data_IF_392634748547
#
_entry.id   IF_392634748547
#
_cell.length_a   1.000
_cell.length_b   1.000
_cell.length_c   1.000
_cell.angle_alpha   90.00
_cell.angle_beta   90.00
_cell.angle_gamma   90.00
#
_symmetry.space_group_name_H-M   'P 1'
#
loop_
_entity.id
_entity.type
_entity.pdbx_description
1 polymer ?
#
# COMPACT_ATOMS: atom_id res chain seq x y z
N UNK A 1 -43.11 28.29 -26.16
CA UNK A 1 -43.03 29.87 -25.84
C UNK A 1 -44.56 30.35 -25.15
N UNK A 2 -45.43 29.82 -26.02
CA UNK A 2 -46.58 30.22 -25.40
C UNK A 2 -47.00 29.85 -23.92
N UNK A 3 -46.99 28.35 -23.56
CA UNK A 3 -47.18 27.94 -22.37
C UNK A 3 -46.34 28.50 -20.84
N UNK A 4 -45.01 28.88 -21.50
CA UNK A 4 -44.50 29.63 -20.69
C UNK A 4 -44.67 31.06 -20.41
N UNK A 5 -45.14 31.78 -21.49
CA UNK A 5 -45.89 33.25 -21.44
C UNK A 5 -47.22 33.30 -20.62
N UNK A 6 -47.79 32.22 -21.33
CA UNK A 6 -49.75 32.29 -20.10
C UNK A 6 -49.65 31.43 -18.99
N UNK A 7 -48.01 31.11 -18.19
CA UNK A 7 -47.56 30.65 -17.26
C UNK A 7 -48.35 28.84 -16.77
N UNK A 8 -48.49 27.83 -18.33
CA UNK A 8 -48.93 26.47 -17.67
C UNK A 8 -47.73 25.67 -17.59
N UNK A 9 -46.39 26.41 -18.08
CA UNK A 9 -45.48 25.99 -17.49
C UNK A 9 -44.29 26.81 -16.83
N UNK A 10 -43.67 26.73 -15.55
CA UNK A 10 -42.95 27.42 -14.85
C UNK A 10 -41.79 27.38 -15.40
N UNK A 11 -40.95 27.85 -15.97
CA UNK A 11 -39.79 28.33 -16.33
C UNK A 11 -38.53 28.08 -15.28
N UNK A 12 -37.73 27.35 -15.58
CA UNK A 12 -36.60 27.06 -15.05
C UNK A 12 -35.07 26.96 -15.08
N UNK A 13 -35.05 27.86 -16.76
CA UNK A 13 -33.60 27.84 -17.44
C UNK A 13 -32.89 28.72 -16.51
N UNK A 14 -31.14 29.13 -16.64
CA UNK A 14 -30.27 29.11 -16.14
C UNK A 14 -29.52 30.01 -17.69
N UNK A 15 -28.96 30.89 -17.18
CA UNK A 15 -28.26 31.73 -17.87
C UNK A 15 -26.78 30.44 -18.19
N UNK A 16 -26.00 30.47 -19.21
CA UNK A 16 -24.76 29.67 -18.79
C UNK A 16 -23.96 30.89 -19.56
N UNK A 17 -24.05 32.18 -19.39
CA UNK A 17 -23.00 33.39 -19.49
C UNK A 17 -23.69 34.60 -18.68
N UNK A 18 -22.65 35.62 -18.48
CA UNK A 18 -22.76 36.55 -17.54
C UNK A 18 -23.95 37.87 -18.77
N UNK A 19 -24.68 38.45 -18.21
CA UNK A 19 -25.03 39.34 -19.24
C UNK A 19 -24.31 41.50 -18.81
N UNK A 20 -23.45 42.02 -19.70
CA UNK A 20 -23.08 42.90 -19.54
C UNK A 20 -24.28 44.32 -19.21
N UNK A 21 -23.92 45.24 -18.19
CA UNK A 21 -24.64 46.33 -18.18
C UNK A 21 -24.62 47.23 -19.53
N UNK A 22 -23.21 47.31 -19.87
CA UNK A 22 -22.84 47.95 -20.95
C UNK A 22 -21.53 47.25 -22.12
N UNK A 23 -21.88 47.75 -22.95
CA UNK A 23 -20.40 47.45 -23.95
C UNK A 23 -19.31 47.32 -23.24
N UNK A 24 -19.03 48.25 -22.98
CA UNK A 24 -18.03 48.79 -22.27
C UNK A 24 -17.72 47.71 -20.76
N UNK A 25 -18.47 46.96 -20.41
CA UNK A 25 -17.36 46.19 -19.47
C UNK A 25 -17.64 44.72 -20.60
N UNK A 26 -17.07 44.40 -21.50
CA UNK A 26 -17.09 42.92 -22.30
C UNK A 26 -15.43 43.31 -22.33
N UNK A 27 -14.83 42.62 -22.28
CA UNK A 27 -15.36 40.68 -21.91
C UNK A 27 -15.53 40.59 -20.09
N UNK A 28 -16.54 40.04 -19.64
CA UNK A 28 -17.25 39.88 -18.33
C UNK A 28 -17.49 38.31 -18.25
N UNK A 29 -16.66 38.12 -17.04
CA UNK A 29 -16.37 36.64 -16.63
C UNK A 29 -16.95 36.31 -15.16
N UNK A 30 -17.77 35.28 -14.37
CA UNK A 30 -18.62 35.09 -13.59
C UNK A 30 -17.27 34.54 -12.63
N UNK A 31 -15.90 34.05 -13.06
CA UNK A 31 -14.70 33.33 -12.88
C UNK A 31 -13.29 34.08 -13.24
N UNK A 32 -13.61 35.15 -13.44
CA UNK A 32 -12.43 36.22 -13.22
C UNK A 32 -11.29 36.01 -12.19
N UNK A 33 -10.04 36.33 -12.46
CA UNK A 33 -8.72 36.31 -12.22
C UNK A 33 -8.90 37.45 -11.25
N UNK A 34 -8.47 37.22 -9.93
CA UNK A 34 -8.02 38.48 -8.86
C UNK A 34 -6.82 39.53 -9.78
N UNK A 35 -7.67 41.13 -9.78
CA UNK A 35 -6.42 41.85 -9.62
C UNK A 35 -5.59 42.18 -8.67
N UNK A 36 -4.18 42.83 -8.37
CA UNK A 36 -3.80 42.94 -7.33
C UNK A 36 -4.46 43.81 -6.92
N UNK A 37 -5.50 44.93 -7.07
CA UNK A 37 -6.17 45.78 -6.20
C UNK A 37 -7.96 45.50 -6.29
N UNK A 38 -8.11 44.60 -6.36
CA UNK A 38 -10.11 44.34 -6.37
C UNK A 38 -10.38 45.49 -5.59
N UNK A 39 -11.37 45.91 -6.39
CA UNK A 39 -12.94 46.54 -5.58
C UNK A 39 -13.37 45.20 -4.77
N UNK A 40 -14.14 45.96 -3.59
CA UNK A 40 -14.77 45.00 -2.84
C UNK A 40 -15.93 44.79 -3.02
N UNK A 41 -16.27 43.99 -3.08
CA UNK A 41 -18.13 43.25 -2.94
C UNK A 41 -19.26 44.55 -2.35
N UNK A 42 -19.71 44.66 -3.14
CA UNK A 42 -21.12 45.71 -3.12
C UNK A 42 -20.68 47.11 -3.30
N UNK A 43 -19.08 47.76 -3.65
CA UNK A 43 -18.72 49.23 -3.84
C UNK A 43 -18.85 49.12 -5.10
N UNK A 44 -19.44 50.55 -5.35
CA UNK A 44 -19.21 50.81 -6.74
C UNK A 44 -18.51 51.21 -7.31
N UNK A 45 -17.60 51.94 -6.22
CA UNK A 45 -15.78 52.66 -7.08
C UNK A 45 -15.26 53.27 -5.84
N UNK A 46 -13.59 52.49 -6.13
CA UNK A 46 -12.88 53.36 -4.85
C UNK A 46 -11.43 54.22 -5.75
N UNK A 47 -11.17 55.04 -5.13
CA UNK A 47 -10.51 55.31 -5.77
C UNK A 47 -8.48 54.29 -5.95
N UNK A 48 -8.32 54.13 -7.19
CA UNK A 48 -6.98 53.03 -7.19
C UNK A 48 -7.27 51.46 -6.93
N UNK A 49 -8.37 51.30 -7.30
CA UNK A 49 -9.00 49.69 -7.38
C UNK A 49 -9.28 49.64 -8.71
N UNK A 50 -9.41 48.24 -8.77
CA UNK A 50 -9.62 47.81 -10.46
C UNK A 50 -11.58 48.10 -10.54
N UNK A 51 -11.82 48.94 -11.27
CA UNK A 51 -13.55 48.90 -11.73
C UNK A 51 -13.60 50.02 -12.58
N UNK A 52 -14.98 50.14 -12.84
CA UNK A 52 -14.71 50.81 -14.23
C UNK A 52 -15.56 52.04 -14.11
N UNK A 53 -15.57 53.20 -14.82
CA UNK A 53 -15.27 54.60 -14.41
C UNK A 53 -16.87 54.82 -14.01
N UNK A 54 -17.61 54.38 -15.21
CA UNK A 54 -19.38 54.94 -15.08
C UNK A 54 -20.17 53.78 -14.74
N UNK A 55 -19.97 52.80 -14.65
CA UNK A 55 -20.74 51.40 -14.29
C UNK A 55 -20.07 50.63 -13.23
N UNK A 56 -20.68 49.82 -12.47
CA UNK A 56 -20.36 48.74 -11.51
C UNK A 56 -19.50 47.77 -12.15
N UNK A 57 -18.76 46.84 -11.26
CA UNK A 57 -18.32 46.08 -11.89
C UNK A 57 -19.30 44.29 -11.76
N UNK A 58 -20.76 45.04 -11.34
CA UNK A 58 -21.63 43.77 -11.35
C UNK A 58 -21.99 43.50 -12.84
N UNK A 59 -22.62 42.16 -13.32
CA UNK A 59 -23.39 41.77 -14.79
C UNK A 59 -24.71 42.56 -14.50
N UNK A 60 -25.44 42.63 -15.40
CA UNK A 60 -26.53 42.89 -15.28
C UNK A 60 -27.65 41.87 -14.90
N UNK A 61 -26.89 40.18 -15.55
CA UNK A 61 -27.25 39.07 -15.17
C UNK A 61 -25.84 38.07 -15.02
N UNK A 62 -26.09 37.62 -13.81
CA UNK A 62 -24.91 36.87 -13.37
C UNK A 62 -25.04 35.64 -13.93
N UNK A 63 -24.33 34.80 -14.32
CA UNK A 63 -23.91 33.50 -14.66
C UNK A 63 -25.09 32.69 -13.41
N UNK A 64 -25.34 32.16 -14.44
CA UNK A 64 -26.33 30.96 -13.43
C UNK A 64 -28.18 31.47 -13.08
N UNK A 65 -27.96 32.77 -13.38
CA UNK A 65 -29.38 33.56 -13.90
C UNK A 65 -30.58 32.88 -13.95
N UNK A 66 -31.56 33.05 -13.81
CA UNK A 66 -32.75 32.62 -14.27
C UNK A 66 -34.06 33.19 -13.46
N UNK A 67 -35.20 33.34 -14.25
CA UNK A 67 -36.66 33.53 -13.41
C UNK A 67 -37.45 32.54 -13.69
N UNK A 68 -38.54 32.67 -12.96
CA UNK A 68 -39.43 31.49 -11.99
C UNK A 68 -40.42 32.31 -11.75
N UNK A 69 -41.54 31.23 -11.73
CA UNK A 69 -43.01 32.15 -11.01
C UNK A 69 -43.24 31.61 -10.08
N UNK A 70 -42.34 30.78 -9.38
CA UNK A 70 -42.40 30.99 -7.98
C UNK A 70 -40.80 31.67 -7.24
N UNK A 71 -40.66 31.26 -6.01
CA UNK A 71 -39.31 31.42 -5.02
C UNK A 71 -38.59 30.74 -4.85
N UNK A 72 -37.19 30.74 -4.81
CA UNK A 72 -36.91 29.91 -3.70
C UNK A 72 -35.26 30.32 -2.62
N UNK A 73 -35.67 29.72 -1.56
CA UNK A 73 -34.56 30.54 -0.55
C UNK A 73 -33.53 29.71 -0.10
N UNK A 74 -32.32 30.02 0.01
CA UNK A 74 -30.89 29.46 -0.33
C UNK A 74 -30.83 29.54 1.56
N UNK A 75 -30.73 28.21 2.73
CA UNK A 75 -30.59 28.75 3.92
C UNK A 75 -29.60 27.21 4.54
N UNK A 76 -29.37 27.76 5.76
CA UNK A 76 -28.27 26.82 6.48
C UNK A 76 -27.25 25.71 5.84
N UNK A 77 -26.46 26.97 4.73
CA UNK A 77 -25.66 25.83 4.52
C UNK A 77 -24.22 25.68 5.23
N UNK A 78 -24.22 24.00 5.71
CA UNK A 78 -23.23 23.52 6.29
C UNK A 78 -22.01 22.40 5.74
N UNK A 79 -20.96 22.49 6.56
CA UNK A 79 -19.66 21.71 6.08
C UNK A 79 -20.07 20.61 6.95
N UNK A 80 -19.64 19.25 6.43
CA UNK A 80 -19.65 18.27 7.11
C UNK A 80 -18.46 18.21 8.09
N UNK A 81 -17.00 18.69 8.08
CA UNK A 81 -15.81 19.14 8.98
C UNK A 81 -15.59 20.15 8.48
N UNK A 82 -14.55 21.14 8.74
CA UNK A 82 -14.14 22.29 8.41
C UNK A 82 -12.47 22.17 7.53
N UNK A 83 -11.90 20.87 7.63
CA UNK A 83 -10.84 20.62 7.23
C UNK A 83 -10.96 19.20 6.53
N UNK A 84 -10.16 18.79 4.84
CA UNK A 84 -10.27 18.64 3.97
C UNK A 84 -8.98 17.84 4.11
N UNK A 85 -8.59 16.61 4.18
CA UNK A 85 -7.61 15.33 4.00
C UNK A 85 -6.96 15.18 2.51
N UNK A 86 -5.85 14.80 2.15
CA UNK A 86 -5.71 14.79 0.48
C UNK A 86 -6.43 12.99 0.13
N UNK A 87 -6.99 12.36 1.14
CA UNK A 87 -7.06 10.83 0.91
C UNK A 87 -9.06 10.93 1.23
N UNK A 88 -9.77 12.23 1.86
CA UNK A 88 -10.82 12.11 2.58
C UNK A 88 -12.04 12.83 1.17
N UNK A 89 -13.10 13.10 2.22
CA UNK A 89 -13.92 14.01 0.95
C UNK A 89 -14.79 14.42 2.40
N UNK A 90 -15.29 15.80 1.51
CA UNK A 90 -15.95 17.07 2.37
C UNK A 90 -17.54 17.04 1.79
N UNK A 91 -18.90 16.97 2.73
CA UNK A 91 -19.88 17.10 2.37
C UNK A 91 -20.11 18.47 2.57
N UNK A 92 -20.96 19.25 1.28
CA UNK A 92 -21.97 20.76 1.35
C UNK A 92 -23.27 20.54 1.20
N UNK A 93 -24.04 20.86 2.57
CA UNK A 93 -25.32 20.98 2.60
C UNK A 93 -26.01 21.89 2.72
N UNK A 94 -27.01 22.16 1.91
CA UNK A 94 -27.91 23.22 1.84
C UNK A 94 -29.23 22.98 1.80
N UNK A 95 -30.01 23.70 2.97
CA UNK A 95 -31.64 23.78 2.78
C UNK A 95 -31.90 24.84 1.37
N UNK A 96 -32.80 23.97 0.60
CA UNK A 96 -33.65 24.99 -0.27
C UNK A 96 -34.84 24.49 -0.11
N UNK A 97 -35.90 25.67 0.04
CA UNK A 97 -36.84 25.89 0.38
C UNK A 97 -37.87 26.86 -1.26
N UNK A 98 -39.08 26.17 -1.67
CA UNK A 98 -39.76 27.08 -2.59
C UNK A 98 -40.80 27.67 -1.37
N UNK A 99 -40.73 29.13 -1.45
CA UNK A 99 -41.35 29.99 -0.49
C UNK A 99 -42.50 30.58 -1.21
N UNK A 100 -42.58 30.31 -2.51
CA UNK A 100 -43.65 30.50 -3.48
C UNK A 100 -44.91 29.78 -3.41
N UNK A 101 -45.59 30.60 -4.50
CA UNK A 101 -47.10 29.40 -4.51
C UNK A 101 -47.25 28.83 -5.31
N UNK A 102 -46.88 28.63 -6.05
CA UNK A 102 -46.47 27.49 -7.38
C UNK A 102 -44.91 26.60 -7.28
N UNK A 103 -45.60 25.25 -7.55
CA UNK A 103 -44.57 24.09 -7.97
C UNK A 103 -43.91 24.87 -8.73
N UNK A 104 -42.31 24.94 -8.72
CA UNK A 104 -40.93 24.99 -9.48
C UNK A 104 -40.12 24.03 -9.69
N UNK A 105 -39.20 24.42 -10.22
CA UNK A 105 -37.30 23.33 -10.34
C UNK A 105 -36.25 24.83 -10.02
N UNK A 106 -35.83 24.20 -9.72
CA UNK A 106 -34.38 25.37 -9.41
C UNK A 106 -33.12 24.16 -9.82
N UNK A 107 -32.46 25.39 -9.91
CA UNK A 107 -30.79 24.99 -10.82
C UNK A 107 -29.90 25.25 -9.48
N UNK A 108 -29.67 24.46 -8.12
CA UNK A 108 -28.33 24.55 -7.25
C UNK A 108 -27.30 24.61 -7.69
N UNK A 109 -26.03 25.34 -7.53
CA UNK A 109 -25.13 25.57 -8.23
C UNK A 109 -23.85 25.75 -7.08
N UNK A 110 -23.53 24.55 -7.03
CA UNK A 110 -21.88 24.57 -6.05
C UNK A 110 -20.29 25.62 -6.93
N UNK A 111 -19.97 26.31 -5.97
CA UNK A 111 -19.13 27.03 -6.59
C UNK A 111 -17.71 26.73 -5.26
N UNK A 112 -16.32 26.68 -6.00
CA UNK A 112 -15.29 26.79 -5.27
C UNK A 112 -14.59 27.54 -5.67
N UNK A 113 -13.68 28.50 -4.42
CA UNK A 113 -12.90 29.52 -4.48
C UNK A 113 -11.20 28.83 -3.93
N UNK A 114 -10.32 28.59 -4.87
CA UNK A 114 -9.15 28.69 -4.02
C UNK A 114 -8.51 29.95 -3.52
N UNK A 115 -8.37 30.42 -2.21
CA UNK A 115 -7.94 31.75 -1.78
C UNK A 115 -6.91 32.25 -2.32
N UNK A 116 -5.79 30.93 -2.48
CA UNK A 116 -4.26 31.58 -2.37
C UNK A 116 -3.61 30.21 -3.47
N UNK A 117 -3.24 29.97 -4.28
CA UNK A 117 -2.50 29.24 -5.24
C UNK A 117 -1.28 29.79 -5.41
N UNK A 118 -0.34 28.84 -6.32
CA UNK A 118 1.18 29.13 -6.34
C UNK A 118 0.66 29.92 -8.07
N UNK A 119 -0.50 29.76 -8.45
CA UNK A 119 -0.86 30.67 -9.42
C UNK A 119 -2.25 31.13 -9.38
N UNK A 120 -2.38 32.66 -10.14
CA UNK A 120 -3.66 33.85 -9.98
C UNK A 120 -4.99 32.67 -10.21
N UNK A 121 -5.53 32.36 -9.14
CA UNK A 121 -6.72 31.41 -9.15
C UNK A 121 -7.95 32.41 -9.26
N UNK A 122 -9.03 31.77 -9.85
CA UNK A 122 -10.50 32.47 -10.33
C UNK A 122 -11.20 32.87 -8.79
N UNK A 123 -11.84 34.02 -8.59
CA UNK A 123 -12.40 34.17 -7.56
C UNK A 123 -14.03 33.11 -7.30
N UNK A 124 -13.76 32.29 -8.44
CA UNK A 124 -15.00 31.54 -7.89
C UNK A 124 -15.00 30.49 -9.59
N UNK A 125 -15.10 29.13 -9.23
CA UNK A 125 -15.38 28.15 -10.31
C UNK A 125 -16.69 27.14 -10.14
N UNK A 126 -17.39 26.97 -11.18
CA UNK A 126 -18.94 26.52 -10.95
C UNK A 126 -18.10 24.78 -10.87
N UNK A 127 -18.45 23.72 -10.10
CA UNK A 127 -17.79 23.22 -9.54
C UNK A 127 -18.87 22.05 -9.45
N UNK A 128 -20.27 22.18 -9.67
CA UNK A 128 -21.40 21.31 -9.24
C UNK A 128 -22.88 21.66 -9.72
N UNK A 129 -23.51 21.24 -9.90
CA UNK A 129 -24.90 21.36 -9.98
C UNK A 129 -25.99 21.00 -10.09
N UNK A 130 -27.17 21.00 -9.11
CA UNK A 130 -28.33 19.60 -9.14
C UNK A 130 -29.51 20.61 -9.71
N UNK A 131 -30.52 19.68 -9.90
CA UNK A 131 -31.97 20.55 -10.90
C UNK A 131 -32.49 19.90 -9.60
N UNK A 132 -33.63 20.47 -9.14
CA UNK A 132 -34.25 20.27 -7.97
C UNK A 132 -35.72 20.24 -8.48
N UNK A 133 -36.66 19.78 -8.61
CA UNK A 133 -38.01 20.07 -8.20
C UNK A 133 -38.71 20.06 -6.86
N UNK A 134 -39.53 21.10 -6.52
CA UNK A 134 -40.32 21.56 -4.92
C UNK A 134 -41.16 21.93 -5.35
N UNK A 135 -42.64 21.49 -4.62
CA UNK A 135 -43.58 21.68 -4.37
C UNK A 135 -43.86 23.29 -3.72
N UNK A 136 -44.85 24.26 -4.24
CA UNK A 136 -44.67 25.04 -2.91
C UNK A 136 -44.92 24.85 -1.55
N UNK A 137 -44.25 25.74 -0.94
CA UNK A 137 -43.63 25.69 0.37
C UNK A 137 -42.65 23.77 0.76
N UNK A 138 -42.37 23.43 -0.09
CA UNK A 138 -41.94 22.32 0.15
C UNK A 138 -40.12 22.65 0.21
N UNK A 139 -39.23 22.09 1.46
CA UNK A 139 -38.12 22.27 1.61
C UNK A 139 -37.43 21.17 1.80
N UNK A 140 -35.97 20.82 1.20
CA UNK A 140 -35.21 19.64 0.75
C UNK A 140 -33.61 20.05 0.37
N UNK A 141 -32.82 19.64 1.75
CA UNK A 141 -31.71 19.19 1.89
C UNK A 141 -30.69 18.78 0.57
N UNK A 142 -30.38 19.74 -0.09
CA UNK A 142 -28.88 19.04 -1.25
C UNK A 142 -27.52 19.64 -1.13
N UNK A 143 -26.45 18.71 -0.76
CA UNK A 143 -25.74 17.77 -0.66
C UNK A 143 -25.05 17.53 -2.19
N UNK A 144 -23.71 18.53 -1.68
CA UNK A 144 -22.62 18.15 -2.83
C UNK A 144 -21.35 17.80 -1.96
N UNK A 145 -20.66 16.62 -3.02
CA UNK A 145 -19.46 15.84 -2.50
C UNK A 145 -18.48 16.63 -3.08
N UNK A 146 -17.24 17.17 -2.02
CA UNK A 146 -15.96 18.18 -2.33
C UNK A 146 -15.13 17.13 -2.35
N UNK A 147 -14.03 16.73 -3.02
CA UNK A 147 -13.16 16.06 -2.67
C UNK A 147 -11.97 16.87 -3.68
N UNK A 148 -10.62 16.44 -3.24
CA UNK A 148 -9.36 17.12 -3.66
C UNK A 148 -9.25 16.98 -4.84
N UNK A 149 -10.09 15.78 -5.67
CA UNK A 149 -9.71 15.91 -6.84
C UNK A 149 -10.16 17.39 -8.05
N UNK A 150 -11.69 17.94 -7.36
CA UNK A 150 -12.51 18.92 -7.76
C UNK A 150 -11.66 20.25 -7.31
N UNK A 151 -10.62 19.84 -7.00
CA UNK A 151 -9.47 21.44 -5.91
C UNK A 151 -8.44 21.49 -7.13
N UNK A 152 -8.38 20.51 -8.11
CA UNK A 152 -7.13 20.66 -8.72
C UNK A 152 -7.38 21.98 -9.76
N UNK A 153 -6.30 22.00 -10.37
CA UNK A 153 -5.69 23.03 -11.32
C UNK A 153 -4.39 22.77 -11.98
N UNK A 154 -4.53 23.38 -12.95
CA UNK A 154 -2.71 23.33 -13.58
C UNK A 154 -2.00 24.47 -12.91
N UNK A 155 -0.80 24.06 -12.12
CA UNK A 155 0.26 24.77 -11.56
C UNK A 155 1.33 25.64 -12.49
N UNK A 156 2.34 25.93 -11.92
CA UNK A 156 3.02 27.18 -13.30
C UNK A 156 3.58 26.32 -14.41
N UNK A 157 4.50 24.67 -13.81
CA UNK A 157 5.09 23.79 -14.19
C UNK A 157 4.07 22.76 -15.19
N UNK A 158 2.62 23.18 -15.52
CA UNK A 158 1.73 22.72 -16.15
C UNK A 158 1.35 21.42 -15.41
N UNK A 159 1.87 21.09 -14.15
CA UNK A 159 1.13 19.83 -13.58
C UNK A 159 0.22 20.18 -13.13
N UNK A 160 -1.07 19.26 -13.33
CA UNK A 160 -2.71 19.39 -12.79
C UNK A 160 -2.80 19.00 -11.45
N UNK A 161 -2.73 19.47 -10.14
CA UNK A 161 -2.37 19.41 -9.06
C UNK A 161 -3.60 20.05 -8.08
N UNK A 162 -3.79 19.98 -6.62
CA UNK A 162 -3.89 20.47 -5.62
C UNK A 162 -3.39 21.07 -5.04
N UNK A 163 -3.13 22.28 -4.03
CA UNK A 163 -2.41 22.81 -2.71
C UNK A 163 -3.36 23.12 -1.99
N UNK A 164 -2.56 23.18 -0.46
CA UNK A 164 -3.04 22.85 0.56
C UNK A 164 -3.53 25.04 1.04
N UNK A 165 -4.36 25.13 1.55
CA UNK A 165 -4.78 26.30 1.83
C UNK A 165 -6.52 26.34 2.25
N UNK A 166 -6.56 27.73 2.80
CA UNK A 166 -8.58 28.33 2.66
C UNK A 166 -9.16 27.90 1.13
N UNK A 167 -10.05 27.34 1.23
CA UNK A 167 -11.01 27.26 0.25
C UNK A 167 -12.57 27.67 0.56
N UNK A 168 -13.52 28.76 -0.33
CA UNK A 168 -14.40 29.18 0.01
C UNK A 168 -15.29 28.36 -1.09
N UNK A 169 -16.54 27.70 -0.24
CA UNK A 169 -17.46 26.89 -0.96
C UNK A 169 -18.68 27.97 -0.82
N UNK A 170 -19.68 28.15 -2.35
CA UNK A 170 -20.68 28.92 -2.43
C UNK A 170 -21.68 28.07 -2.84
N UNK A 171 -22.85 28.26 -2.69
CA UNK A 171 -24.10 27.27 -2.98
C UNK A 171 -24.96 28.07 -3.31
N UNK A 172 -25.74 28.41 -4.44
CA UNK A 172 -26.97 29.54 -4.69
C UNK A 172 -27.36 29.24 -6.40
N UNK A 173 -28.47 30.05 -6.56
CA UNK A 173 -29.14 30.04 -7.56
C UNK A 173 -28.23 30.42 -8.97
N UNK A 174 -27.25 31.23 -8.60
CA UNK A 174 -26.17 32.13 -9.71
C UNK A 174 -25.28 32.45 -8.88
N UNK A 175 -24.21 32.68 -9.90
CA UNK A 175 -22.54 33.64 -9.45
C UNK A 175 -22.65 34.38 -8.20
N UNK A 176 -23.92 35.04 -8.54
CA UNK A 176 -23.78 36.37 -7.42
C UNK A 176 -24.70 35.79 -6.21
N UNK A 177 -25.64 35.60 -5.80
CA UNK A 177 -26.59 35.12 -4.55
C UNK A 177 -26.49 33.88 -4.43
N UNK A 178 -25.27 33.76 -2.99
CA UNK A 178 -24.99 32.63 -2.25
C UNK A 178 -24.19 32.32 -1.26
N UNK A 179 -24.40 31.46 -0.65
CA UNK A 179 -24.37 31.41 0.76
C UNK A 179 -22.87 30.65 0.88
N UNK A 180 -21.98 30.92 1.94
CA UNK A 180 -20.22 30.62 1.72
C UNK A 180 -20.14 30.26 3.14
N UNK A 181 -20.08 28.75 3.20
CA UNK A 181 -18.54 28.57 4.06
C UNK A 181 -17.14 28.15 3.58
N UNK A 182 -16.64 27.88 4.70
CA UNK A 182 -14.90 27.83 4.67
C UNK A 182 -14.58 26.70 5.14
N UNK A 183 -13.32 26.22 4.50
CA UNK A 183 -12.35 24.83 4.93
C UNK A 183 -11.12 24.87 4.42
N UNK A 184 -10.25 24.01 5.40
CA UNK A 184 -9.04 24.50 4.74
C UNK A 184 -8.69 22.77 3.93
N UNK A 185 -7.84 22.90 3.26
CA UNK A 185 -6.81 21.80 2.85
C UNK A 185 -6.10 21.43 3.29
N UNK A 186 -5.87 20.49 4.19
CA UNK A 186 -4.21 20.17 4.61
C UNK A 186 -3.02 19.69 3.89
N UNK A 187 -2.00 19.43 4.29
CA UNK A 187 -0.95 19.83 3.80
C UNK A 187 -0.90 17.93 3.40
N UNK A 188 -0.41 17.26 3.10
CA UNK A 188 -0.44 16.15 3.14
C UNK A 188 1.20 15.72 4.25
N UNK A 189 0.73 15.00 4.80
CA UNK A 189 2.12 14.41 5.75
C UNK A 189 2.98 13.40 5.19
N UNK A 190 3.89 14.35 4.65
CA UNK A 190 5.00 12.96 4.70
C UNK A 190 5.70 12.34 5.97
N UNK A 191 5.49 11.31 5.17
CA UNK A 191 6.51 10.00 6.64
C UNK A 191 7.78 10.38 6.01
N UNK A 192 8.27 10.44 6.71
CA UNK A 192 10.08 10.50 6.40
C UNK A 192 10.18 8.57 5.74
N UNK A 193 11.65 8.85 5.24
CA UNK A 193 11.98 7.76 4.58
C UNK A 193 11.97 6.53 6.22
N UNK A 194 12.36 7.28 6.87
CA UNK A 194 12.65 6.24 8.16
C UNK A 194 11.32 5.53 8.69
N UNK A 195 10.33 6.46 8.71
CA UNK A 195 9.45 6.12 9.32
C UNK A 195 8.67 5.07 8.09
N UNK A 196 8.84 5.17 6.64
CA UNK A 196 8.04 4.49 5.95
C UNK A 196 8.62 2.91 5.82
N UNK A 197 10.01 2.87 6.21
CA UNK A 197 10.88 1.90 5.99
C UNK A 197 10.39 1.28 7.37
N UNK A 198 10.77 1.71 8.76
CA UNK A 198 9.96 0.98 10.02
C UNK A 198 8.32 0.49 9.69
N UNK A 199 7.71 1.02 8.78
CA UNK A 199 6.38 0.99 8.91
C UNK A 199 6.28 0.07 7.69
N UNK A 200 7.33 -0.45 6.91
CA UNK A 200 7.46 -1.65 6.13
C UNK A 200 7.86 -2.74 6.51
N UNK A 201 8.90 -2.68 7.28
CA UNK A 201 9.42 -3.79 8.48
C UNK A 201 8.81 -4.06 9.40
N UNK A 202 8.15 -3.10 10.16
CA UNK A 202 6.83 -4.02 10.60
C UNK A 202 5.90 -4.50 10.20
N UNK A 203 5.56 -4.43 9.12
CA UNK A 203 4.40 -4.96 8.42
C UNK A 203 4.86 -6.20 7.55
N UNK A 204 5.98 -6.31 7.05
CA UNK A 204 6.64 -7.61 7.07
C UNK A 204 6.64 -8.53 8.25
N UNK A 205 7.05 -7.98 9.10
CA UNK A 205 7.30 -9.09 10.66
C UNK A 205 5.53 -9.45 10.88
N UNK A 206 4.86 -8.50 10.46
CA UNK A 206 3.34 -8.80 10.93
C UNK A 206 3.27 -10.96 9.95
N UNK A 207 3.75 -10.46 9.21
CA UNK A 207 3.55 -11.93 8.23
C UNK A 207 3.99 -13.37 9.07
N UNK A 208 5.10 -12.53 9.59
CA UNK A 208 6.03 -13.69 10.64
C UNK A 208 5.24 -14.33 11.96
N UNK A 209 4.51 -12.84 12.46
CA UNK A 209 4.02 -13.16 13.67
C UNK A 209 2.76 -13.34 14.03
N UNK A 210 2.14 -12.41 13.38
CA UNK A 210 0.70 -12.60 13.38
C UNK A 210 -0.07 -14.00 12.38
N UNK A 211 0.48 -13.65 11.18
CA UNK A 211 0.20 -14.64 10.15
C UNK A 211 0.74 -16.27 10.61
N UNK A 212 1.43 -16.24 10.99
CA UNK A 212 2.37 -17.10 11.43
C UNK A 212 0.78 -18.65 11.85
N UNK A 213 1.17 -20.05 11.59
CA UNK A 213 0.36 -20.72 12.32
C UNK A 213 0.41 -21.09 13.68
N UNK A 214 -0.97 -21.05 14.00
CA UNK A 214 -1.07 -21.19 15.68
C UNK A 214 -0.80 -21.91 16.37
N UNK A 215 -0.41 -23.42 16.55
CA UNK A 215 -0.07 -24.41 16.61
C UNK A 215 1.47 -24.60 16.89
N UNK A 216 1.77 -24.81 15.57
CA UNK A 216 3.35 -24.62 15.10
C UNK A 216 4.05 -23.41 15.46
N UNK A 217 3.45 -21.83 15.61
CA UNK A 217 4.44 -20.65 15.72
C UNK A 217 4.88 -20.62 14.19
N UNK A 218 5.17 -21.17 13.16
CA UNK A 218 5.88 -21.42 11.89
C UNK A 218 5.27 -20.05 10.98
N UNK A 219 5.97 -20.09 9.70
CA UNK A 219 5.15 -18.83 8.81
C UNK A 219 4.82 -20.40 7.89
N UNK A 220 3.53 -20.19 7.84
CA UNK A 220 2.65 -20.29 6.49
C UNK A 220 2.82 -20.47 5.15
N UNK A 221 2.85 -21.42 4.58
CA UNK A 221 3.58 -21.28 2.72
C UNK A 221 2.34 -19.91 2.30
N UNK A 222 1.50 -19.33 2.76
CA UNK A 222 0.58 -18.51 2.11
C UNK A 222 0.09 -17.96 3.10
N UNK A 223 -0.57 -16.35 3.26
CA UNK A 223 -1.42 -16.06 4.03
C UNK A 223 -2.29 -15.02 2.83
N UNK A 224 -3.41 -15.97 3.24
CA UNK A 224 -5.02 -15.16 2.06
C UNK A 224 -5.59 -13.98 3.05
N UNK A 225 -5.49 -13.02 2.85
CA UNK A 225 -6.04 -11.62 3.11
C UNK A 225 -7.63 -12.02 3.56
N UNK A 226 -8.45 -12.39 3.11
CA UNK A 226 -9.51 -12.81 2.77
C UNK A 226 -9.96 -13.88 4.10
N UNK A 227 -9.23 -14.31 4.40
CA UNK A 227 -9.23 -15.75 5.29
C UNK A 227 -9.80 -16.86 4.23
N UNK A 228 -9.75 -16.95 3.10
CA UNK A 228 -10.41 -17.67 2.14
C UNK A 228 -8.81 -19.19 1.84
N UNK A 229 -9.30 -20.00 2.06
CA UNK A 229 -8.19 -21.13 1.62
C UNK A 229 -9.15 -22.31 0.82
N UNK A 230 -9.17 -22.02 -0.38
CA UNK A 230 -9.73 -23.26 -1.45
C UNK A 230 -9.64 -24.41 -1.30
N UNK A 231 -8.28 -24.86 -1.00
CA UNK A 231 -7.25 -26.00 -1.09
C UNK A 231 -7.09 -26.10 0.12
N UNK A 232 -7.58 -25.89 0.95
CA UNK A 232 -7.39 -26.22 2.50
C UNK A 232 -6.46 -26.13 3.02
N UNK A 233 -5.78 -25.32 2.64
CA UNK A 233 -4.17 -24.64 2.88
C UNK A 233 -3.61 -24.33 4.01
N UNK A 234 -4.95 -23.75 4.63
CA UNK A 234 -4.80 -22.86 5.78
C UNK A 234 -3.92 -23.03 6.67
N UNK A 235 -3.45 -24.91 6.76
CA UNK A 235 -2.58 -25.34 7.91
C UNK A 235 -1.14 -25.26 6.96
N UNK A 236 -1.14 -25.58 6.27
CA UNK A 236 0.24 -25.11 5.56
C UNK A 236 1.25 -24.58 5.66
N UNK A 237 2.62 -25.11 6.40
CA UNK A 237 3.90 -23.86 7.20
C UNK A 237 4.97 -24.93 5.91
N UNK A 238 5.79 -24.15 5.49
CA UNK A 238 6.95 -24.33 4.66
C UNK A 238 8.25 -23.94 6.15
N UNK A 239 8.98 -24.62 5.81
CA UNK A 239 10.68 -25.00 6.54
C UNK A 239 11.13 -23.89 6.28
N UNK A 240 11.80 -23.20 4.83
CA UNK A 240 12.59 -22.36 4.74
C UNK A 240 12.21 -21.25 5.31
N UNK A 241 10.85 -20.82 4.79
CA UNK A 241 10.01 -19.37 5.31
C UNK A 241 10.01 -19.53 6.50
N UNK A 242 9.89 -20.29 7.36
CA UNK A 242 10.14 -20.28 8.97
C UNK A 242 11.37 -20.24 9.79
N UNK A 243 12.92 -20.22 8.61
CA UNK A 243 13.99 -19.94 8.71
C UNK A 243 14.13 -18.12 8.54
N UNK A 244 13.79 -17.76 7.56
CA UNK A 244 13.18 -16.34 7.66
C UNK A 244 12.50 -16.01 9.08
N UNK A 245 11.59 -16.34 9.37
CA UNK A 245 10.65 -16.04 9.82
C UNK A 245 11.14 -16.48 11.82
N UNK A 246 12.14 -17.04 11.67
CA UNK A 246 13.06 -17.12 13.14
C UNK A 246 13.71 -16.02 13.19
N UNK A 247 14.99 -15.40 12.26
CA UNK A 247 15.38 -14.17 11.76
C UNK A 247 14.56 -13.03 11.92
N UNK A 248 13.31 -12.81 11.70
CA UNK A 248 12.50 -12.01 11.73
C UNK A 248 12.32 -11.55 13.18
N UNK A 249 12.10 -12.74 13.63
CA UNK A 249 11.67 -12.41 15.13
C UNK A 249 12.89 -11.89 15.82
N UNK A 250 13.87 -12.28 15.76
CA UNK A 250 14.86 -11.77 16.33
C UNK A 250 15.03 -10.21 15.80
N UNK A 251 15.09 -10.18 14.82
CA UNK A 251 14.99 -8.78 14.18
C UNK A 251 13.30 -7.81 15.45
N UNK A 252 12.26 -8.05 15.34
CA UNK A 252 11.56 -7.73 15.77
C UNK A 252 11.19 -7.56 17.49
N UNK A 253 12.13 -8.43 18.44
CA UNK A 253 12.44 -8.02 19.52
C UNK A 253 13.98 -6.80 19.85
N UNK A 254 14.78 -6.80 18.59
CA UNK A 254 15.49 -5.54 19.21
C UNK A 254 15.03 -4.40 18.46
N UNK A 255 14.08 -4.39 17.40
CA UNK A 255 13.00 -3.44 17.18
C UNK A 255 11.91 -3.38 18.24
N UNK A 256 11.97 -3.52 19.03
CA UNK A 256 10.80 -3.36 20.26
C UNK A 256 9.42 -4.12 19.68
N UNK A 257 9.41 -4.10 18.87
CA UNK A 257 7.63 -4.84 18.27
C UNK A 257 7.01 -5.92 18.82
N UNK A 258 8.09 -6.86 19.45
CA UNK A 258 7.70 -7.47 20.36
C UNK A 258 8.86 -7.81 21.58
N UNK A 259 8.64 -7.85 22.97
CA UNK A 259 9.14 -8.35 23.90
C UNK A 259 9.96 -9.35 24.11
N UNK A 260 11.46 -9.58 24.23
CA UNK A 260 12.56 -10.57 24.12
C UNK A 260 11.74 -12.00 24.98
N UNK A 261 10.88 -12.00 25.93
CA UNK A 261 10.07 -12.60 26.76
C UNK A 261 8.94 -13.42 25.97
N UNK A 262 8.01 -12.43 24.93
CA UNK A 262 7.39 -13.29 23.77
C UNK A 262 7.97 -13.78 22.85
N UNK A 263 9.29 -13.02 22.40
CA UNK A 263 9.88 -13.53 21.22
C UNK A 263 10.55 -15.38 21.73
N UNK A 264 11.19 -15.42 22.61
CA UNK A 264 11.48 -16.55 23.63
C UNK A 264 10.31 -17.38 23.25
N UNK A 265 9.03 -17.21 23.66
CA UNK A 265 8.35 -18.17 23.73
C UNK A 265 7.53 -18.55 22.27
N UNK A 266 7.63 -17.88 21.60
CA UNK A 266 6.99 -17.83 20.00
C UNK A 266 8.39 -18.93 19.77
N UNK A 267 9.98 -19.16 20.11
CA UNK A 267 10.58 -19.85 19.52
C UNK A 267 10.97 -20.99 20.29
N UNK A 268 10.37 -21.54 21.07
CA UNK A 268 10.48 -22.43 22.08
C UNK A 268 9.07 -23.67 21.51
N UNK A 269 8.23 -22.81 21.27
CA UNK A 269 6.96 -23.02 20.37
C UNK A 269 7.49 -23.53 19.36
N UNK A 270 8.19 -23.15 18.45
CA UNK A 270 8.82 -23.50 16.92
C UNK A 270 9.77 -24.45 17.42
N UNK A 271 11.13 -24.94 18.36
CA UNK A 271 11.73 -25.02 18.26
C UNK A 271 11.08 -27.46 18.88
N UNK A 272 10.20 -26.94 19.95
CA UNK A 272 9.49 -27.93 20.23
C UNK A 272 8.15 -28.74 19.28
N UNK A 273 8.07 -27.88 18.18
CA UNK A 273 7.38 -28.62 16.88
C UNK A 273 8.34 -28.67 16.02
N UNK A 274 9.54 -28.53 16.03
CA UNK A 274 10.34 -29.44 15.34
C UNK A 274 11.10 -30.28 15.78
N UNK A 275 10.96 -30.59 16.74
CA UNK A 275 11.38 -31.52 17.52
C UNK A 275 10.33 -33.13 17.16
N UNK A 276 9.29 -32.67 17.02
CA UNK A 276 8.31 -33.82 16.90
C UNK A 276 7.79 -34.18 15.33
N UNK A 277 7.84 -33.06 14.71
CA UNK A 277 7.57 -33.19 13.12
C UNK A 277 8.36 -34.26 12.21
N UNK A 278 7.71 -34.43 11.45
CA UNK A 278 8.62 -35.40 10.36
C UNK A 278 9.53 -35.40 9.72
N UNK A 279 10.89 -36.04 10.06
CA UNK A 279 12.67 -35.32 9.51
C UNK A 279 13.10 -37.20 8.30
N UNK A 280 13.36 -36.63 7.20
CA UNK A 280 13.78 -37.38 6.63
C UNK A 280 15.52 -37.71 6.75
N UNK A 281 16.54 -38.38 7.11
CA UNK A 281 17.68 -38.06 7.45
C UNK A 281 18.02 -37.24 8.33
N UNK A 282 17.11 -36.56 9.17
CA UNK A 282 17.58 -35.19 9.95
C UNK A 282 17.10 -34.18 8.92
N UNK A 283 16.70 -34.03 7.73
CA UNK A 283 16.01 -33.00 7.08
C UNK A 283 14.54 -33.06 6.75
N UNK A 284 14.67 -31.93 6.83
CA UNK A 284 13.38 -31.03 6.86
C UNK A 284 11.92 -31.58 5.79
N UNK A 285 11.01 -31.72 5.65
CA UNK A 285 10.38 -32.05 4.41
C UNK A 285 10.39 -30.13 3.62
N UNK A 286 9.55 -29.97 2.76
CA UNK A 286 9.08 -28.75 2.32
C UNK A 286 8.39 -27.61 2.57
N UNK A 287 6.87 -28.75 3.04
CA UNK A 287 5.78 -28.30 3.94
C UNK A 287 5.40 -29.37 5.08
N UNK A 288 4.87 -28.70 5.78
CA UNK A 288 4.21 -29.70 6.98
C UNK A 288 2.81 -29.35 7.06
N UNK A 289 1.50 -30.36 7.81
CA UNK A 289 0.30 -29.67 8.52
C UNK A 289 1.31 -29.14 9.82
N UNK A 290 0.95 -28.18 9.73
CA UNK A 290 1.25 -27.12 11.18
C UNK A 290 0.41 -27.61 12.34
N UNK A 291 -0.47 -28.16 12.29
CA UNK A 291 -1.07 -29.00 13.57
C UNK A 291 -0.72 -30.27 13.97
N UNK A 292 -0.35 -30.93 13.01
CA UNK A 292 0.13 -32.50 13.21
C UNK A 292 1.55 -32.83 13.22
N UNK A 293 2.19 -31.56 12.87
CA UNK A 293 3.69 -32.07 11.98
C UNK A 293 4.28 -32.72 11.15
N UNK A 294 3.00 -33.66 10.18
CA UNK A 294 3.55 -34.57 9.24
C UNK A 294 3.63 -33.76 8.35
N UNK A 295 4.32 -34.22 7.29
CA UNK A 295 4.52 -34.39 5.91
C UNK A 295 3.17 -33.75 5.42
N UNK A 296 3.17 -32.47 4.53
CA UNK A 296 2.25 -32.76 3.20
C UNK A 296 3.49 -32.23 1.84
N UNK A 297 2.47 -33.18 1.15
CA UNK A 297 4.06 -33.00 -0.01
C UNK A 297 3.68 -31.95 -0.92
N UNK A 298 4.72 -31.19 -1.46
CA UNK A 298 4.82 -30.12 -2.58
C UNK A 298 4.81 -30.46 -3.76
N UNK A 299 4.88 -32.00 -4.21
CA UNK A 299 4.53 -32.68 -5.52
C UNK A 299 4.49 -33.92 -5.58
N UNK A 300 4.33 -34.66 -6.53
CA UNK A 300 3.52 -36.06 -6.64
C UNK A 300 5.13 -37.01 -6.03
N UNK A 301 6.15 -36.37 -6.11
CA UNK A 301 7.53 -37.10 -5.91
C UNK A 301 7.83 -36.57 -4.22
N UNK A 302 7.88 -35.17 -4.14
CA UNK A 302 8.18 -34.37 -2.94
C UNK A 302 7.86 -34.84 -1.65
N UNK A 303 7.51 -35.60 -1.29
CA UNK A 303 6.88 -36.34 0.09
C UNK A 303 8.31 -36.72 0.85
N UNK A 304 9.40 -36.15 1.21
CA UNK A 304 10.59 -36.43 2.19
C UNK A 304 11.24 -35.17 2.08
N UNK A 305 12.74 -35.20 2.70
CA UNK A 305 13.33 -34.29 2.70
C UNK A 305 13.55 -33.54 2.08
N UNK A 306 13.48 -32.47 2.28
CA UNK A 306 14.13 -31.43 1.07
C UNK A 306 15.65 -30.42 1.70
N UNK A 307 16.50 -30.58 0.89
CA UNK A 307 17.60 -30.16 1.62
C UNK A 307 17.74 -28.64 1.69
N UNK A 308 17.45 -28.43 0.63
CA UNK A 308 17.58 -26.78 0.58
C UNK A 308 16.79 -26.05 1.44
N UNK A 309 15.33 -26.50 1.51
CA UNK A 309 14.15 -25.62 2.66
C UNK A 309 15.02 -25.56 3.96
N UNK A 310 15.84 -26.88 4.25
CA UNK A 310 16.43 -27.27 5.47
C UNK A 310 17.44 -26.53 5.53
N UNK A 311 18.47 -26.19 4.96
CA UNK A 311 19.76 -25.27 4.90
C UNK A 311 18.82 -24.00 5.49
N UNK A 312 17.71 -23.48 4.79
CA UNK A 312 17.07 -21.97 5.26
C UNK A 312 16.67 -22.20 6.83
N UNK A 313 16.07 -23.07 6.99
CA UNK A 313 15.34 -23.09 7.83
C UNK A 313 16.60 -23.56 9.50
N UNK A 314 17.59 -23.99 9.12
CA UNK A 314 18.92 -24.67 10.18
C UNK A 314 19.56 -23.11 10.08
N UNK A 315 19.51 -22.20 9.03
CA UNK A 315 20.58 -20.97 8.88
C UNK A 315 19.64 -19.87 10.06
N UNK A 316 18.20 -19.72 10.63
CA UNK A 316 17.63 -19.21 10.95
C UNK A 316 17.90 -20.00 12.36
N UNK A 317 17.30 -21.22 12.55
CA UNK A 317 17.83 -21.51 13.82
C UNK A 317 19.41 -21.98 14.49
N UNK A 318 20.33 -21.31 13.80
CA UNK A 318 21.84 -21.09 14.37
C UNK A 318 22.14 -19.32 14.22
N UNK A 319 21.47 -18.77 13.64
CA UNK A 319 21.08 -17.18 14.12
C UNK A 319 20.57 -17.19 15.82
N UNK A 320 19.54 -17.45 16.00
CA UNK A 320 18.64 -18.08 16.65
C UNK A 320 19.45 -18.67 18.18
N UNK A 321 20.04 -19.91 18.30
CA UNK A 321 21.02 -20.20 19.14
C UNK A 321 22.28 -19.64 19.40
N UNK A 322 22.85 -18.96 18.23
CA UNK A 322 23.75 -17.30 18.52
C UNK A 322 23.38 -16.16 19.42
N UNK A 323 21.87 -15.93 19.43
CA UNK A 323 20.95 -14.77 19.61
C UNK A 323 20.85 -14.95 21.40
N UNK A 324 20.42 -16.58 21.65
CA UNK A 324 20.50 -16.92 22.70
C UNK A 324 21.65 -17.93 23.88
N UNK A 325 22.49 -17.93 23.38
CA UNK A 325 23.58 -18.80 23.76
C UNK A 325 23.96 -18.53 25.21
N UNK A 326 24.21 -17.14 25.47
CA UNK A 326 25.30 -16.16 26.23
C UNK A 326 23.64 -15.98 27.42
N UNK A 327 22.43 -15.80 26.91
CA UNK A 327 21.25 -15.53 27.83
C UNK A 327 21.47 -16.28 29.06
N UNK A 328 19.91 -16.31 29.30
CA UNK A 328 19.64 -16.79 30.93
C UNK A 328 20.20 -18.53 30.65
N UNK A 329 19.72 -19.55 31.75
CA UNK A 329 19.67 -20.82 31.84
C UNK A 329 18.57 -21.41 30.71
N UNK A 330 17.11 -21.14 30.54
CA UNK A 330 16.17 -21.38 29.85
C UNK A 330 16.47 -20.82 28.16
N UNK A 331 17.12 -19.41 28.64
CA UNK A 331 17.89 -19.24 26.67
C UNK A 331 18.71 -20.11 26.43
N UNK A 332 19.38 -20.47 27.31
CA UNK A 332 21.19 -21.78 26.70
C UNK A 332 20.43 -22.77 26.65
N UNK A 333 19.38 -23.40 27.50
CA UNK A 333 19.18 -24.67 27.39
C UNK A 333 17.90 -24.75 25.60
N UNK A 334 17.37 -23.94 25.61
CA UNK A 334 16.65 -23.33 24.35
C UNK A 334 17.71 -23.42 22.75
N UNK A 335 19.02 -22.39 23.21
CA UNK A 335 20.05 -22.89 22.30
C UNK A 335 20.39 -24.35 21.86
N UNK A 336 20.54 -24.81 23.01
CA UNK A 336 21.23 -25.58 22.78
C UNK A 336 20.49 -27.23 21.85
N UNK A 337 18.91 -27.18 21.84
CA UNK A 337 18.13 -28.01 21.16
C UNK A 337 18.14 -27.19 19.87
N UNK A 338 18.31 -25.66 19.68
CA UNK A 338 18.48 -25.55 18.25
C UNK A 338 19.84 -26.52 17.71
N UNK A 339 20.88 -26.20 18.35
CA UNK A 339 21.90 -26.59 17.75
C UNK A 339 22.27 -28.45 17.79
N UNK A 340 21.08 -28.64 18.50
CA UNK A 340 21.13 -30.24 18.05
C UNK A 340 19.92 -30.72 16.72
N UNK A 341 19.17 -29.90 16.56
CA UNK A 341 18.34 -29.43 15.12
C UNK A 341 19.70 -30.05 13.90
N UNK A 342 20.31 -28.95 14.31
CA UNK A 342 21.11 -28.54 13.10
C UNK A 342 22.15 -30.19 12.80
N UNK A 343 23.00 -30.57 14.54
CA UNK A 343 23.59 -31.37 14.06
C UNK A 343 23.22 -32.91 13.94
N UNK A 344 21.56 -33.13 13.89
CA UNK A 344 21.07 -34.31 13.52
C UNK A 344 20.73 -34.61 11.53
N UNK A 345 21.14 -33.37 11.30
CA UNK A 345 20.54 -33.27 9.63
C UNK A 345 22.28 -33.92 9.08
N UNK A 346 21.69 -35.11 8.52
CA UNK A 346 22.60 -35.74 7.83
C UNK A 346 22.75 -35.56 6.29
N UNK A 347 23.79 -34.37 6.21
CA UNK A 347 24.70 -33.58 5.27
C UNK A 347 24.96 -34.54 3.99
N UNK A 348 26.05 -35.65 4.60
CA UNK A 348 26.39 -36.61 3.83
C UNK A 348 25.41 -37.78 3.42
N UNK A 349 24.47 -37.98 3.68
CA UNK A 349 23.32 -38.73 3.30
C UNK A 349 22.79 -38.31 1.71
N UNK A 350 22.81 -37.06 1.57
CA UNK A 350 22.13 -36.18 0.63
C UNK A 350 23.07 -36.12 -0.05
N UNK A 351 24.15 -36.71 -0.50
CA UNK A 351 25.29 -36.62 -1.28
C UNK A 351 24.75 -37.63 -2.73
N UNK A 352 24.43 -38.73 -1.94
CA UNK A 352 23.90 -40.15 -2.97
C UNK A 352 24.88 -40.85 -3.15
N UNK A 353 26.29 -40.96 -2.06
CA UNK A 353 27.62 -41.24 -2.49
C UNK A 353 28.13 -40.53 -3.97
N UNK A 354 27.81 -39.33 -4.19
CA UNK A 354 28.60 -38.49 -5.38
C UNK A 354 29.13 -37.22 -4.50
N UNK A 355 29.85 -36.63 -4.92
CA UNK A 355 30.68 -35.46 -5.19
C UNK A 355 29.32 -33.96 -5.12
N UNK A 356 28.48 -34.31 -5.05
CA UNK A 356 27.28 -33.26 -5.03
C UNK A 356 25.76 -33.63 -4.37
N UNK A 357 25.34 -32.32 -3.67
CA UNK A 357 24.20 -32.45 -2.84
C UNK A 357 23.20 -32.52 -3.44
N UNK A 358 22.16 -33.65 -3.19
CA UNK A 358 20.86 -33.61 -3.75
C UNK A 358 19.51 -33.14 -3.15
N UNK A 359 19.03 -32.17 -4.23
CA UNK A 359 17.78 -31.49 -3.63
C UNK A 359 16.67 -32.37 -2.61
N UNK A 360 16.60 -33.52 -3.03
CA UNK A 360 15.66 -34.38 -2.00
C UNK A 360 15.66 -35.74 -1.94
N UNK A 361 15.31 -36.44 -0.54
CA UNK A 361 15.01 -37.62 -0.80
C UNK A 361 14.01 -38.08 -0.33
N UNK A 362 13.16 -39.32 -0.63
CA UNK A 362 12.14 -39.71 -0.08
C UNK A 362 12.26 -41.22 0.51
N UNK A 363 11.07 -41.56 1.23
CA UNK A 363 11.33 -43.18 1.69
C UNK A 363 10.52 -43.89 0.44
N UNK A 364 9.61 -43.48 -0.10
CA UNK A 364 8.95 -43.99 -1.21
C UNK A 364 9.04 -44.17 -2.57
N UNK A 365 10.37 -42.94 -2.81
CA UNK A 365 10.37 -42.51 -4.11
C UNK A 365 11.99 -42.76 -4.27
N UNK A 366 12.72 -42.63 -3.12
CA UNK A 366 14.00 -42.65 -3.13
C UNK A 366 14.70 -41.49 -3.28
N UNK A 367 15.43 -41.35 -4.92
CA UNK A 367 16.25 -40.34 -5.23
C UNK A 367 15.66 -40.23 -6.75
N UNK A 368 14.43 -40.51 -7.16
CA UNK A 368 13.70 -40.95 -8.31
C UNK A 368 13.27 -39.45 -8.83
N UNK A 369 13.31 -37.97 -8.15
CA UNK A 369 13.62 -36.44 -8.40
C UNK A 369 15.10 -36.15 -9.00
N UNK A 370 16.52 -36.96 -8.69
CA UNK A 370 17.57 -37.33 -9.16
C UNK A 370 18.22 -35.79 -9.56
N UNK A 371 18.11 -34.73 -8.64
CA UNK A 371 18.23 -33.36 -8.84
C UNK A 371 19.42 -32.68 -7.94
N UNK A 372 20.33 -33.01 -8.85
CA UNK A 372 22.03 -32.35 -8.28
C UNK A 372 22.03 -30.52 -8.13
N UNK A 373 22.14 -30.05 -7.15
CA UNK A 373 22.06 -28.85 -6.47
C UNK A 373 23.30 -27.70 -7.34
N UNK A 374 23.55 -27.57 -8.20
CA UNK A 374 24.90 -26.82 -8.75
C UNK A 374 24.75 -25.39 -9.27
N UNK A 375 25.96 -24.80 -9.36
CA UNK A 375 26.02 -23.36 -10.06
C UNK A 375 25.42 -22.54 -8.47
N UNK A 376 25.28 -21.13 -9.14
CA UNK A 376 24.99 -19.86 -8.21
C UNK A 376 23.51 -20.15 -8.28
N UNK A 377 23.05 -19.98 -7.26
CA UNK A 377 21.50 -20.18 -6.56
C UNK A 377 21.27 -19.72 -5.13
N UNK A 378 20.13 -19.84 -4.75
CA UNK A 378 19.84 -19.89 -3.50
C UNK A 378 20.61 -20.50 -2.33
N UNK A 379 21.43 -21.94 -3.04
CA UNK A 379 21.69 -22.87 -2.04
C UNK A 379 23.23 -23.14 -1.76
N UNK A 380 23.75 -21.48 -1.58
CA UNK A 380 24.83 -21.42 -1.42
C UNK A 380 25.12 -21.91 0.14
N UNK A 381 24.33 -21.33 1.05
CA UNK A 381 23.83 -21.95 2.35
C UNK A 381 24.11 -23.46 2.58
N UNK A 382 23.46 -24.52 1.59
CA UNK A 382 23.42 -25.35 1.82
C UNK A 382 24.27 -26.45 2.45
N UNK A 383 25.67 -25.96 1.25
CA UNK A 383 26.80 -26.47 1.18
C UNK A 383 27.88 -25.72 2.11
N UNK A 384 27.32 -24.93 2.36
CA UNK A 384 28.37 -23.98 3.55
C UNK A 384 27.65 -24.90 4.95
N UNK A 385 26.95 -24.98 5.32
CA UNK A 385 26.47 -25.91 6.70
C UNK A 385 26.58 -26.67 6.30
N UNK A 386 26.43 -28.14 5.20
CA UNK A 386 27.12 -29.34 4.76
C UNK A 386 28.59 -29.70 5.27
N UNK A 387 29.71 -28.70 4.68
CA UNK A 387 30.83 -28.59 4.47
C UNK A 387 31.09 -28.47 6.73
N UNK A 388 30.39 -27.37 7.06
CA UNK A 388 30.51 -27.05 8.34
C UNK A 388 30.28 -27.98 9.44
N UNK A 389 28.74 -28.44 9.29
CA UNK A 389 28.53 -29.91 9.69
C UNK A 389 29.66 -30.46 10.87
N UNK A 390 29.52 -30.55 12.47
CA UNK A 390 30.37 -30.72 13.17
C UNK A 390 29.99 -32.32 13.57
N UNK A 391 29.10 -33.42 12.43
CA UNK A 391 28.76 -34.70 13.27
C UNK A 391 28.68 -35.30 11.67
N UNK A 392 27.84 -34.86 10.59
CA UNK A 392 27.50 -35.45 9.49
C UNK A 392 27.98 -34.57 8.52
N UNK A 393 29.41 -34.04 8.32
CA UNK A 393 30.61 -32.95 7.35
C UNK A 393 30.27 -33.37 6.22
N UNK A 394 30.58 -33.18 4.81
CA UNK A 394 30.40 -33.15 4.01
C UNK A 394 31.99 -33.24 3.46
N UNK A 395 33.19 -33.45 2.62
CA UNK A 395 34.56 -33.28 2.10
C UNK A 395 34.35 -31.94 0.74
N UNK A 396 35.49 -30.95 1.50
CA UNK A 396 35.44 -30.23 0.48
C UNK A 396 35.38 -30.16 -1.01
N UNK A 397 35.58 -31.79 -1.44
CA UNK A 397 35.86 -31.83 -2.65
C UNK A 397 34.05 -31.51 -3.20
N UNK A 398 33.17 -31.79 -1.87
CA UNK A 398 31.85 -31.50 -2.87
C UNK A 398 31.55 -30.48 -2.81
N UNK A 399 31.92 -29.07 -2.37
CA UNK A 399 32.09 -27.79 -2.81
C UNK A 399 32.44 -27.66 -3.90
N UNK A 400 33.36 -28.35 -4.04
CA UNK A 400 34.45 -28.15 -5.18
C UNK A 400 34.32 -28.39 -6.74
N UNK A 401 33.42 -29.69 -6.66
CA UNK A 401 33.11 -30.54 -7.46
C UNK A 401 31.54 -30.35 -7.97
N UNK A 402 30.71 -30.37 -6.79
CA UNK A 402 29.40 -30.34 -7.25
C UNK A 402 28.64 -28.77 -7.34
N UNK A 403 29.00 -27.89 -6.32
CA UNK A 403 28.75 -26.63 -6.27
C UNK A 403 29.18 -25.80 -7.36
N UNK A 404 30.42 -25.85 -7.25
CA UNK A 404 31.38 -24.51 -8.14
C UNK A 404 31.89 -25.27 -9.70
N UNK A 405 31.16 -26.47 -9.54
CA UNK A 405 31.98 -27.48 -11.09
C UNK A 405 33.49 -27.14 -11.45
N UNK A 406 34.16 -27.30 -10.68
CA UNK A 406 35.42 -27.28 -10.33
C UNK A 406 36.33 -25.53 -11.54
N UNK A 407 35.52 -25.03 -11.02
CA UNK A 407 35.57 -23.38 -11.06
C UNK A 407 34.92 -23.07 -12.66
N UNK A 408 34.03 -24.15 -13.06
CA UNK A 408 33.13 -23.73 -14.26
C UNK A 408 31.59 -22.54 -13.83
N UNK A 409 31.70 -22.23 -12.64
CA UNK A 409 30.45 -21.38 -12.22
C UNK A 409 31.18 -19.87 -12.41
N UNK A 410 32.85 -19.69 -12.57
CA UNK A 410 32.87 -18.57 -12.91
C UNK A 410 33.09 -18.20 -14.58
N UNK A 411 32.33 -18.11 -14.92
CA UNK A 411 31.64 -17.47 -16.18
C UNK A 411 31.45 -15.71 -16.77
N UNK A 412 32.38 -15.24 -16.60
CA UNK A 412 31.95 -13.78 -17.25
C UNK A 412 30.43 -13.90 -18.34
N UNK A 413 30.01 -12.84 -18.37
CA UNK A 413 29.03 -12.31 -19.01
C UNK A 413 28.46 -11.45 -18.73
N UNK A 414 27.66 -10.94 -19.97
CA UNK A 414 26.66 -9.46 -19.55
C UNK A 414 25.27 -9.68 -19.84
N UNK A 415 24.73 -9.55 -18.95
CA UNK A 415 23.12 -9.01 -18.20
C UNK A 415 22.49 -7.82 -18.49
N UNK A 416 21.39 -7.36 -19.34
CA UNK A 416 20.98 -6.78 -19.85
C UNK A 416 21.90 -4.93 -19.03
N UNK A 417 23.37 -5.31 -19.70
CA UNK A 417 24.47 -4.43 -19.68
C UNK A 417 25.22 -4.62 -18.51
N UNK A 418 24.75 -5.25 -17.82
CA UNK A 418 25.53 -5.45 -16.67
C UNK A 418 26.43 -6.38 -16.68
N UNK A 419 28.03 -6.50 -16.18
CA UNK A 419 28.88 -7.18 -15.89
C UNK A 419 28.71 -7.77 -14.64
N UNK A 420 28.58 -9.62 -15.33
CA UNK A 420 28.01 -10.53 -14.72
C UNK A 420 29.30 -11.74 -14.56
N UNK A 421 29.99 -12.25 -13.08
CA UNK A 421 31.05 -12.43 -12.95
C UNK A 421 30.64 -14.50 -13.07
N UNK A 422 29.43 -14.84 -12.18
CA UNK A 422 28.87 -16.29 -12.00
C UNK A 422 27.93 -16.61 -12.72
N UNK A 423 27.64 -17.88 -12.91
CA UNK A 423 27.03 -18.56 -14.05
C UNK A 423 25.84 -19.22 -12.86
N UNK A 424 24.43 -18.70 -13.42
CA UNK A 424 23.81 -19.01 -12.59
C UNK A 424 22.84 -20.99 -13.40
N UNK A 425 22.67 -21.64 -12.56
CA UNK A 425 22.17 -22.49 -12.93
C UNK A 425 21.26 -22.44 -14.21
N UNK A 426 20.34 -21.78 -14.24
CA UNK A 426 19.66 -21.77 -15.70
C UNK A 426 19.64 -20.89 -16.70
N UNK A 427 20.98 -20.38 -16.69
CA UNK A 427 21.90 -19.89 -17.42
C UNK A 427 22.19 -18.38 -17.15
N UNK A 428 21.49 -17.07 -17.43
CA UNK A 428 22.17 -15.74 -17.59
C UNK A 428 21.30 -15.22 -16.32
N UNK A 429 20.82 -15.34 -15.93
CA UNK A 429 19.98 -14.63 -14.38
C UNK A 429 19.33 -15.32 -14.02
N UNK A 430 19.15 -15.26 -12.33
CA UNK A 430 18.17 -15.99 -11.74
C UNK A 430 16.98 -15.10 -11.68
N UNK A 431 16.28 -15.49 -10.19
CA UNK A 431 15.18 -14.31 -9.66
C UNK A 431 16.24 -13.71 -8.99
N UNK A 432 16.26 -12.42 -8.22
CA UNK A 432 17.00 -11.72 -6.85
C UNK A 432 17.01 -12.73 -5.71
N UNK A 433 15.91 -13.17 -5.62
CA UNK A 433 16.11 -14.41 -4.13
C UNK A 433 17.19 -15.36 -4.27
N UNK A 434 17.52 -15.78 -5.37
CA UNK A 434 18.84 -16.62 -5.64
C UNK A 434 20.08 -15.66 -5.23
N UNK A 435 20.30 -14.80 -5.60
CA UNK A 435 21.32 -14.08 -4.79
C UNK A 435 21.62 -13.70 -3.53
N UNK A 436 20.66 -13.39 -2.80
CA UNK A 436 19.97 -12.86 -1.40
C UNK A 436 20.08 -13.94 -0.61
N UNK A 437 19.03 -15.04 -0.85
CA UNK A 437 18.69 -16.09 0.56
C UNK A 437 19.83 -16.49 1.40
N UNK A 438 20.87 -17.08 0.61
CA UNK A 438 22.06 -17.65 1.04
C UNK A 438 23.00 -16.39 2.48
N UNK A 439 22.44 -14.92 1.73
CA UNK A 439 23.37 -13.82 2.29
C UNK A 439 22.47 -13.43 3.65
N UNK A 440 21.14 -13.41 3.91
CA UNK A 440 20.28 -13.60 5.26
C UNK A 440 21.30 -14.09 6.63
N UNK A 441 21.97 -14.83 6.21
CA UNK A 441 22.60 -15.96 7.29
C UNK A 441 24.55 -16.03 7.26
N UNK A 442 24.36 -15.02 6.18
CA UNK A 442 26.03 -15.00 5.70
C UNK A 442 26.81 -14.04 5.78
N UNK A 443 27.63 -13.19 6.56
CA UNK A 443 28.55 -12.01 5.87
C UNK A 443 29.09 -12.04 4.55
N UNK A 444 28.88 -11.17 3.55
CA UNK A 444 29.51 -11.53 2.06
C UNK A 444 30.76 -10.67 1.94
N UNK A 445 30.86 -10.18 3.54
CA UNK A 445 32.47 -9.46 3.24
C UNK A 445 33.35 -10.21 4.42
N UNK A 446 33.22 -11.12 4.63
CA UNK A 446 33.96 -12.26 5.62
C UNK A 446 33.64 -12.68 6.78
#
# INVERSE_FOLDING_TARGET
IADVLFGDVNPSGKLTMSFPQNVGQSPLFYNHKNTGRPLEEGKWFEKFRSNYLDVSNDPLYPFGFGLSYTQFEYSNLQLSHSQLRTDGELTATVTLTNTGKRDGQETVQLYIRDVVGSVTRPVKELKGFQKVFLKAGESKNISFKITPELLKFYNYDLDYVYEPGEFHVMVGGNSRDTKMATFTLLEEEKISEEALLDSVQRRTFDYFWNGAEPVSGMARERLNVDGNYPLNDRHIITSGGSGFGIMAIIAGIERNYVTRAEGFARMEKIVSFLERADKFHGAFPHWWDGETGKIKPFGPKDDGGDLVETAFLVQGLLAAHQYYVNGNKEERELAARMDKLWRNVDWNWYRNKENVLFWHWSPEHQWDMNFRVRGFNECLIMYILAAASPTHGVPAKVYHEGWAENGAIVKPHTAEHLPMNLRYQTGSVGPLFWAHYSFLGLDPNG
#
